data_IF_946527771382
#
_entry.id   IF_946527771382
#
_cell.length_a   1.000
_cell.length_b   1.000
_cell.length_c   1.000
_cell.angle_alpha   90.00
_cell.angle_beta   90.00
_cell.angle_gamma   90.00
#
_symmetry.space_group_name_H-M   'P 1'
#
loop_
_entity.id
_entity.type
_entity.pdbx_description
1 polymer ?
#
# COMPACT_ATOMS: atom_id res chain seq x y z
N UNK A 1 -44.60 8.60 -61.82
CA UNK A 1 -43.59 9.22 -60.41
C UNK A 1 -44.12 9.21 -59.64
N UNK A 2 -43.85 8.27 -59.13
CA UNK A 2 -43.17 8.25 -57.75
C UNK A 2 -42.58 6.70 -56.74
N UNK A 3 -41.94 6.79 -56.00
CA UNK A 3 -41.03 5.74 -55.90
C UNK A 3 -41.50 4.99 -55.02
N UNK A 4 -41.53 3.63 -55.56
CA UNK A 4 -41.87 2.50 -53.92
C UNK A 4 -40.64 2.53 -53.01
N UNK A 5 -40.90 2.53 -51.57
CA UNK A 5 -39.46 2.31 -51.49
C UNK A 5 -39.29 1.12 -50.59
N UNK A 6 -38.18 0.78 -51.14
CA UNK A 6 -37.35 -0.57 -50.66
C UNK A 6 -37.22 -0.46 -49.03
N UNK A 7 -37.33 -1.40 -48.32
CA UNK A 7 -36.68 -1.49 -46.88
C UNK A 7 -35.00 -1.79 -46.58
N UNK A 8 -34.45 -1.00 -46.33
CA UNK A 8 -32.99 -1.37 -46.21
C UNK A 8 -32.80 -2.21 -44.78
N UNK A 9 -32.09 -3.22 -45.28
CA UNK A 9 -31.90 -3.86 -43.80
C UNK A 9 -30.07 -3.46 -43.40
N UNK A 10 -30.27 -2.89 -42.69
CA UNK A 10 -29.25 -2.08 -41.29
C UNK A 10 -28.37 -3.63 -41.08
N UNK A 11 -27.70 -3.87 -41.37
CA UNK A 11 -27.15 -5.50 -40.94
C UNK A 11 -25.43 -4.85 -40.32
N UNK A 12 -25.52 -3.97 -39.24
CA UNK A 12 -24.31 -3.68 -38.39
C UNK A 12 -23.39 -4.70 -37.96
N UNK A 13 -22.20 -4.80 -38.55
CA UNK A 13 -21.18 -5.85 -38.18
C UNK A 13 -21.00 -5.42 -36.74
N UNK A 14 -21.02 -6.41 -35.73
CA UNK A 14 -20.47 -6.14 -33.99
C UNK A 14 -18.83 -6.21 -34.43
N UNK A 15 -18.61 -5.47 -33.90
CA UNK A 15 -16.61 -5.25 -33.90
C UNK A 15 -16.83 -6.26 -32.74
N UNK A 16 -15.82 -7.63 -33.13
CA UNK A 16 -15.72 -8.39 -32.02
C UNK A 16 -14.66 -7.84 -31.18
N UNK A 17 -14.80 -7.32 -29.67
CA UNK A 17 -14.57 -7.39 -28.38
C UNK A 17 -14.87 -8.06 -27.30
N UNK A 18 -15.03 -9.42 -27.26
CA UNK A 18 -15.51 -10.13 -25.86
C UNK A 18 -14.11 -10.52 -25.51
N UNK A 19 -13.06 -10.62 -25.85
CA UNK A 19 -11.61 -11.58 -25.55
C UNK A 19 -11.15 -10.81 -24.38
N UNK A 20 -11.56 -9.31 -24.21
CA UNK A 20 -11.00 -8.35 -22.98
C UNK A 20 -11.46 -8.66 -21.67
N UNK A 21 -12.96 -8.85 -21.71
CA UNK A 21 -13.87 -9.26 -20.67
C UNK A 21 -13.37 -10.03 -20.15
N UNK A 22 -13.57 -11.41 -20.79
CA UNK A 22 -13.21 -12.77 -19.87
C UNK A 22 -11.85 -12.84 -19.12
N UNK A 23 -10.50 -12.54 -19.73
CA UNK A 23 -9.53 -12.15 -18.74
C UNK A 23 -9.50 -10.70 -18.05
N UNK A 24 -10.76 -10.31 -17.69
CA UNK A 24 -10.50 -8.84 -16.85
C UNK A 24 -10.44 -9.61 -14.93
N UNK A 25 -10.56 -10.85 -15.14
CA UNK A 25 -10.87 -11.40 -13.75
C UNK A 25 -8.84 -11.88 -13.30
N UNK A 26 -8.31 -11.97 -14.21
CA UNK A 26 -6.69 -12.22 -14.10
C UNK A 26 -6.18 -11.38 -14.32
N UNK A 27 -6.26 -9.73 -14.87
CA UNK A 27 -5.33 -8.61 -14.63
C UNK A 27 -5.63 -8.43 -13.17
N UNK A 28 -4.63 -8.54 -12.24
CA UNK A 28 -3.65 -7.88 -11.05
C UNK A 28 -4.15 -6.28 -11.26
N UNK A 29 -5.34 -5.99 -11.42
CA UNK A 29 -5.42 -4.87 -11.22
C UNK A 29 -4.38 -3.86 -10.30
N UNK A 30 -3.60 -3.34 -10.73
CA UNK A 30 -2.03 -2.56 -10.85
C UNK A 30 -2.53 -1.35 -9.00
N UNK A 31 -2.82 -1.83 -8.24
CA UNK A 31 -3.27 -1.28 -6.99
C UNK A 31 -1.20 -0.62 -6.35
N UNK A 32 -1.55 0.71 -7.03
CA UNK A 32 -0.35 1.51 -6.51
C UNK A 32 0.21 1.41 -5.36
N UNK A 33 -0.51 0.92 -3.98
CA UNK A 33 -0.26 0.91 -2.87
C UNK A 33 0.07 -0.05 -2.22
N UNK A 34 0.42 -1.10 -2.81
CA UNK A 34 1.11 -2.14 -3.01
C UNK A 34 2.12 -1.89 -3.23
N UNK A 35 3.64 -2.27 -2.25
CA UNK A 35 5.02 -1.63 -2.26
C UNK A 35 5.96 -3.02 -1.31
N UNK A 36 7.11 -3.23 -1.75
CA UNK A 36 7.45 -4.29 -1.54
C UNK A 36 8.73 -4.15 -0.23
N UNK A 37 8.83 -5.27 0.23
CA UNK A 37 9.25 -4.45 1.96
C UNK A 37 11.09 -5.22 1.71
N UNK A 38 11.38 -4.04 2.06
CA UNK A 38 12.89 -3.51 1.96
C UNK A 38 13.81 -3.38 3.04
N UNK A 39 14.93 -3.41 3.44
CA UNK A 39 15.52 -3.24 4.92
C UNK A 39 15.85 -1.76 5.05
N UNK A 40 15.39 -1.13 5.71
CA UNK A 40 16.32 0.48 6.22
C UNK A 40 17.47 0.47 6.84
N UNK A 41 18.24 1.23 6.83
CA UNK A 41 19.32 1.24 7.72
C UNK A 41 18.95 2.37 8.92
N UNK A 42 17.59 3.10 9.00
CA UNK A 42 16.64 3.61 9.89
C UNK A 42 16.90 2.84 11.16
N UNK A 43 16.90 3.62 12.23
CA UNK A 43 16.85 2.61 13.49
C UNK A 43 15.69 2.56 14.30
N UNK A 44 15.03 3.84 13.40
CA UNK A 44 13.31 4.20 14.40
C UNK A 44 12.87 3.39 13.78
N UNK A 45 11.76 3.16 14.99
CA UNK A 45 10.40 2.55 14.64
C UNK A 45 9.56 3.10 14.53
N UNK A 46 9.23 4.41 13.76
CA UNK A 46 8.10 4.78 13.76
C UNK A 46 8.42 5.60 12.13
N UNK A 47 9.64 5.34 11.73
CA UNK A 47 9.80 5.95 10.17
C UNK A 47 9.74 5.01 9.34
N UNK A 48 8.76 4.82 8.33
CA UNK A 48 9.30 4.10 6.82
C UNK A 48 9.76 5.32 6.04
N UNK A 49 10.73 4.50 5.05
CA UNK A 49 11.27 5.20 3.81
C UNK A 49 10.60 5.48 2.39
N UNK A 50 10.27 5.96 1.73
CA UNK A 50 9.90 6.12 0.15
C UNK A 50 10.41 6.78 -0.63
N UNK A 51 10.54 6.10 -2.08
CA UNK A 51 11.19 7.06 -2.99
C UNK A 51 10.06 8.66 -3.36
N UNK A 52 10.79 9.96 -3.67
CA UNK A 52 10.12 11.13 -3.82
C UNK A 52 8.19 10.81 -4.60
N UNK A 53 8.93 9.75 -5.86
CA UNK A 53 8.25 9.56 -6.99
C UNK A 53 6.83 8.77 -6.43
N UNK A 54 6.98 8.00 -5.50
CA UNK A 54 5.67 7.51 -5.18
C UNK A 54 5.04 8.30 -3.77
N UNK A 55 5.34 8.56 -3.43
CA UNK A 55 5.15 9.55 -2.20
C UNK A 55 4.18 11.06 -3.42
N UNK A 56 4.81 11.09 -4.61
CA UNK A 56 3.81 12.22 -5.15
C UNK A 56 2.56 11.17 -5.57
N UNK A 57 2.58 9.65 -6.07
CA UNK A 57 1.77 9.22 -6.86
C UNK A 57 0.69 8.95 -5.84
N UNK A 58 1.32 8.72 -4.72
CA UNK A 58 0.36 8.38 -3.05
C UNK A 58 -0.79 9.47 -2.37
N UNK A 59 -0.13 10.85 -3.24
CA UNK A 59 0.20 12.12 -2.67
C UNK A 59 -0.02 11.94 -1.03
N UNK A 60 0.92 11.73 -0.83
CA UNK A 60 1.52 11.54 0.58
C UNK A 60 3.07 12.92 0.81
N UNK A 61 2.62 13.22 1.71
CA UNK A 61 4.06 14.44 2.15
C UNK A 61 5.10 13.87 3.30
N UNK A 62 5.99 14.34 3.28
CA UNK A 62 7.03 13.93 4.06
C UNK A 62 6.32 14.56 5.45
N UNK A 63 6.68 13.80 6.29
CA UNK A 63 6.14 14.03 7.51
C UNK A 63 4.28 13.27 7.91
N UNK A 64 3.78 12.63 6.86
CA UNK A 64 2.34 12.34 7.08
C UNK A 64 2.35 11.01 7.85
N UNK A 65 1.36 10.94 7.97
CA UNK A 65 1.16 9.32 9.02
C UNK A 65 0.23 8.34 8.10
N UNK A 66 0.42 7.57 7.66
CA UNK A 66 0.22 6.93 6.97
C UNK A 66 -0.26 5.24 8.00
N UNK A 67 -1.32 4.64 7.61
CA UNK A 67 -1.75 3.13 7.98
C UNK A 67 -1.10 1.98 6.99
N UNK A 68 0.04 1.35 7.53
CA UNK A 68 0.48 0.04 6.91
C UNK A 68 -0.71 -1.00 7.21
N UNK A 69 -1.48 -1.71 6.58
CA UNK A 69 -1.59 -3.37 6.57
C UNK A 69 -0.84 -4.38 6.00
N UNK A 70 -0.35 -4.58 7.04
CA UNK A 70 0.42 -6.29 6.52
C UNK A 70 -0.41 -7.31 6.95
N UNK A 71 0.34 -8.93 6.93
CA UNK A 71 -0.36 -9.95 6.91
C UNK A 71 -1.04 -10.20 7.96
N UNK A 72 -1.96 -11.14 7.71
CA UNK A 72 -2.69 -11.69 9.05
C UNK A 72 -3.82 -10.07 9.86
N UNK A 73 -4.18 -9.60 9.02
CA UNK A 73 -4.87 -8.20 9.98
C UNK A 73 -4.00 -7.78 10.69
N UNK A 74 -2.74 -7.54 10.39
CA UNK A 74 -1.98 -6.62 11.20
C UNK A 74 -1.82 -5.38 10.43
N UNK A 75 -1.86 -3.89 11.12
CA UNK A 75 -1.91 -2.53 11.38
C UNK A 75 -1.06 -2.28 11.91
N UNK A 76 -0.37 -1.37 11.14
CA UNK A 76 0.85 -0.23 12.22
C UNK A 76 0.73 1.36 11.43
N UNK A 77 1.06 1.88 12.31
CA UNK A 77 0.77 3.62 11.90
C UNK A 77 2.55 3.42 11.69
N UNK A 78 2.94 4.77 10.77
CA UNK A 78 4.12 4.78 10.77
C UNK A 78 4.52 6.66 10.01
N UNK A 79 5.43 6.98 10.20
CA UNK A 79 5.53 8.01 9.61
C UNK A 79 5.89 8.07 8.21
N UNK A 80 5.58 9.11 6.94
CA UNK A 80 6.34 9.06 6.23
C UNK A 80 7.70 9.82 5.99
N UNK A 81 8.77 9.58 5.52
CA UNK A 81 10.13 9.89 4.91
C UNK A 81 10.60 10.07 3.75
N UNK A 82 11.18 11.19 2.91
CA UNK A 82 11.71 10.97 1.29
C UNK A 82 12.90 9.88 1.55
N UNK A 83 13.54 9.42 0.70
CA UNK A 83 14.83 8.97 0.46
C UNK A 83 14.87 8.39 -0.72
N UNK A 84 15.93 9.57 -1.44
CA UNK A 84 15.96 9.27 -3.14
C UNK A 84 16.90 8.13 -3.06
N UNK A 85 17.53 7.43 -2.36
CA UNK A 85 18.23 6.24 -2.43
C UNK A 85 17.13 4.85 -2.62
N UNK A 86 15.87 5.04 -2.65
CA UNK A 86 15.32 3.84 -2.69
C UNK A 86 14.52 3.44 -4.00
N UNK A 87 14.19 2.90 -4.54
CA UNK A 87 13.36 1.93 -5.58
C UNK A 87 11.85 2.22 -5.29
N UNK A 88 10.94 2.87 -5.90
CA UNK A 88 9.93 3.56 -6.17
C UNK A 88 8.70 2.28 -5.34
N UNK A 89 9.20 0.98 -6.31
CA UNK A 89 8.60 -0.18 -5.55
C UNK A 89 8.75 -0.57 -4.14
N UNK A 90 9.72 -0.02 -4.05
CA UNK A 90 10.11 -0.60 -2.38
C UNK A 90 9.71 0.13 -1.13
N UNK A 91 9.40 -0.23 0.16
CA UNK A 91 9.72 0.47 1.50
C UNK A 91 10.55 -0.18 2.28
N UNK A 92 11.53 0.90 2.81
CA UNK A 92 12.63 0.22 3.81
C UNK A 92 11.78 0.44 5.06
N UNK A 93 11.87 -0.66 6.16
CA UNK A 93 11.44 -0.45 7.53
C UNK A 93 12.43 -1.42 8.11
N UNK A 94 12.26 -0.95 9.65
CA UNK A 94 13.56 -1.28 10.66
C UNK A 94 12.63 -2.80 10.82
N UNK A 95 13.32 -3.61 11.54
CA UNK A 95 12.86 -5.33 12.43
C UNK A 95 12.04 -4.75 12.85
N UNK A 96 11.52 -4.03 13.94
CA UNK A 96 10.31 -4.24 14.60
C UNK A 96 9.41 -3.53 14.18
N UNK A 97 8.96 -3.03 13.21
CA UNK A 97 8.03 -2.90 11.99
C UNK A 97 7.52 -4.00 11.21
N UNK A 98 8.51 -4.40 11.01
CA UNK A 98 8.72 -5.96 9.97
C UNK A 98 7.40 -6.95 10.80
N UNK A 99 8.70 -7.12 12.50
CA UNK A 99 7.60 -7.71 13.52
C UNK A 99 6.39 -7.73 13.59
N UNK A 100 5.72 -6.27 14.07
CA UNK A 100 4.71 -5.66 13.84
C UNK A 100 3.62 -6.19 12.95
N UNK A 101 3.73 -6.03 11.65
CA UNK A 101 2.99 -6.71 10.60
C UNK A 101 3.65 -7.69 10.18
N UNK A 102 4.48 -9.13 10.78
CA UNK A 102 4.25 -10.31 10.80
C UNK A 102 4.71 -10.30 9.16
N UNK A 103 5.98 -9.37 8.72
CA UNK A 103 6.33 -9.43 6.96
C UNK A 103 7.46 -9.60 6.90
N UNK A 104 8.23 -10.64 6.22
CA UNK A 104 9.50 -10.79 5.61
C UNK A 104 9.84 -9.68 4.81
N UNK A 105 11.23 -9.84 4.65
CA UNK A 105 12.07 -9.13 3.07
C UNK A 105 11.34 -9.62 1.67
N UNK A 106 10.88 -8.65 0.72
CA UNK A 106 10.64 -9.09 -0.34
C UNK A 106 9.08 -9.59 -0.04
N UNK A 107 7.93 -9.50 0.85
CA UNK A 107 6.42 -9.33 1.35
C UNK A 107 6.16 -7.79 0.92
N UNK A 108 5.05 -7.87 0.40
CA UNK A 108 4.08 -7.10 -0.43
C UNK A 108 3.11 -6.28 0.61
N UNK A 109 3.48 -5.10 1.16
CA UNK A 109 2.57 -4.29 1.82
C UNK A 109 1.37 -3.23 1.50
N UNK A 110 0.43 -3.07 1.87
CA UNK A 110 -0.59 -1.96 1.39
C UNK A 110 -0.10 -0.51 2.06
N UNK A 111 -0.37 0.56 1.46
CA UNK A 111 0.27 1.65 2.22
C UNK A 111 -1.34 2.41 2.15
N UNK A 112 -1.95 3.28 2.99
CA UNK A 112 -3.21 4.39 3.06
C UNK A 112 -2.58 5.19 3.86
N UNK A 113 -3.20 6.32 3.54
CA UNK A 113 -2.77 7.51 3.95
C UNK A 113 -3.90 7.76 5.43
N UNK A 114 -3.89 7.95 6.30
CA UNK A 114 -4.79 8.43 7.40
C UNK A 114 -4.02 9.08 8.39
N UNK A 115 -4.75 10.31 7.85
CA UNK A 115 -4.84 11.99 8.56
C UNK A 115 -5.48 12.03 10.00
N UNK A 116 -6.46 10.67 10.19
CA UNK A 116 -7.40 10.59 11.34
C UNK A 116 -6.44 10.41 12.69
N UNK A 117 -5.70 10.59 12.64
CA UNK A 117 -4.42 10.29 14.13
C UNK A 117 -4.95 11.28 14.90
N UNK A 118 -5.57 10.55 16.00
CA UNK A 118 -6.29 11.55 17.41
C UNK A 118 -4.93 11.35 18.40
N UNK A 119 -4.92 12.37 19.31
CA UNK A 119 -4.04 12.46 20.20
C UNK A 119 -4.53 11.31 21.34
N UNK A 120 -3.74 10.42 21.76
CA UNK A 120 -4.22 9.59 22.97
C UNK A 120 -4.01 10.74 24.07
N UNK A 121 -4.84 9.97 24.58
CA UNK A 121 -5.06 10.42 26.37
C UNK A 121 -4.55 9.70 27.25
N UNK A 122 -4.21 8.78 27.54
CA UNK A 122 -3.26 7.70 28.20
C UNK A 122 -3.35 6.81 27.36
N UNK A 123 -2.02 5.82 27.46
CA UNK A 123 -1.44 4.70 27.33
C UNK A 123 -0.67 4.05 28.39
N UNK A 124 -1.43 3.03 28.12
CA UNK A 124 -0.95 1.74 28.96
C UNK A 124 0.30 0.60 28.56
N UNK A 125 1.71 1.10 28.73
CA UNK A 125 2.29 0.08 28.57
C UNK A 125 3.24 -0.75 29.23
N UNK A 126 3.33 -2.63 29.34
CA UNK A 126 3.63 -3.54 30.06
C UNK A 126 5.13 -4.15 29.33
N UNK A 127 6.01 -4.12 29.65
CA UNK A 127 7.54 -4.44 29.70
C UNK A 127 7.20 -6.25 28.99
N UNK A 128 7.94 -6.73 28.64
CA UNK A 128 7.90 -7.82 28.34
C UNK A 128 8.66 -8.97 29.41
N UNK A 129 7.66 -9.80 29.69
CA UNK A 129 8.31 -10.61 31.18
C UNK A 129 9.67 -11.67 30.63
N UNK A 130 10.40 -11.49 28.99
CA UNK A 130 11.60 -12.05 28.60
C UNK A 130 12.64 -10.87 29.31
N UNK A 131 12.07 -9.98 28.86
CA UNK A 131 13.15 -8.65 29.13
C UNK A 131 13.11 -8.52 30.35
N UNK A 132 12.62 -8.45 31.65
CA UNK A 132 12.47 -8.13 33.10
C UNK A 132 13.40 -8.93 33.68
N UNK A 133 14.77 -9.70 33.08
CA UNK A 133 15.34 -10.16 34.08
C UNK A 133 16.50 -9.96 34.45
N UNK A 134 16.64 -8.85 35.87
CA UNK A 134 17.50 -8.24 36.28
C UNK A 134 17.86 -6.76 36.53
N UNK A 135 16.20 -6.61 36.10
CA UNK A 135 15.59 -4.97 36.89
C UNK A 135 14.82 -5.34 37.92
N UNK A 136 15.68 -5.34 39.32
CA UNK A 136 14.59 -4.92 40.21
C UNK A 136 15.06 -3.55 40.75
N UNK A 137 13.94 -2.76 40.43
CA UNK A 137 13.35 -1.49 41.29
C UNK A 137 14.10 -0.57 41.03
#
# INVERSE_FOLDING_TARGET
CFLSRSGTQDTRPCPAQSSSLLTAILRQKHRPNRLIVDEAANEDNSIVSLSQAKMEELHLFRGDTVLMKGKKRRETVCIVLTDDSCQNEKIRMNRVTRNNLRVRLGDVVSVQACPDVKYGKRIHVLPIDDTIAGLTG
#
